data_IF_802072963233
#
_entry.id   IF_802072963233
#
_cell.length_a   1.000
_cell.length_b   1.000
_cell.length_c   1.000
_cell.angle_alpha   90.00
_cell.angle_beta   90.00
_cell.angle_gamma   90.00
#
_symmetry.space_group_name_H-M   'P 1'
#
loop_
_entity.id
_entity.type
_entity.pdbx_description
1 polymer ?
#
# COMPACT_ATOMS: atom_id res chain seq x y z
N UNK A 1 -17.01 -7.08 3.86
CA UNK A 1 -16.45 -7.96 5.42
C UNK A 1 -16.21 -9.18 5.07
N UNK A 2 -14.88 -9.81 5.38
CA UNK A 2 -14.47 -11.18 5.29
C UNK A 2 -14.69 -11.65 6.62
N UNK A 3 -14.04 -10.98 7.59
CA UNK A 3 -14.26 -11.46 9.17
C UNK A 3 -14.91 -10.13 9.93
N UNK A 4 -15.10 -10.09 11.12
CA UNK A 4 -15.43 -9.15 12.23
C UNK A 4 -13.91 -8.47 12.18
N UNK A 5 -13.10 -6.80 11.90
CA UNK A 5 -12.84 -6.00 11.75
C UNK A 5 -11.41 -6.64 10.41
N UNK A 6 -11.99 -7.96 9.51
CA UNK A 6 -10.77 -7.97 8.43
C UNK A 6 -11.92 -7.85 7.03
N UNK A 7 -11.40 -6.49 6.52
CA UNK A 7 -12.33 -6.18 4.90
C UNK A 7 -10.88 -6.54 4.00
N UNK A 8 -11.45 -7.06 2.50
CA UNK A 8 -11.01 -6.91 1.50
C UNK A 8 -10.96 -5.66 0.69
N UNK A 9 -10.00 -4.81 0.30
CA UNK A 9 -10.64 -3.22 -0.58
C UNK A 9 -9.76 -3.82 -1.52
N UNK A 10 -11.04 -3.76 -2.96
CA UNK A 10 -10.59 -3.88 -4.00
C UNK A 10 -9.03 -2.56 -4.48
N UNK A 11 -8.24 -3.36 -4.95
CA UNK A 11 -6.85 -2.37 -5.52
C UNK A 11 -6.59 -2.85 -6.86
N UNK A 12 -7.42 -2.74 -7.93
CA UNK A 12 -6.82 -3.58 -9.07
C UNK A 12 -5.83 -2.76 -9.76
N UNK A 13 -5.02 -3.53 -11.06
CA UNK A 13 -3.97 -3.07 -11.77
C UNK A 13 -3.04 -3.87 -12.09
N UNK A 14 -2.00 -4.19 -10.41
CA UNK A 14 -1.27 -5.00 -10.47
C UNK A 14 -1.78 -6.82 -11.25
N UNK A 15 -3.23 -7.11 -10.70
CA UNK A 15 -4.04 -8.33 -11.40
C UNK A 15 -5.15 -7.44 -11.65
N UNK A 16 -5.92 -8.25 -12.78
CA UNK A 16 -7.03 -7.92 -12.18
C UNK A 16 -7.92 -8.17 -10.93
N UNK A 17 -7.37 -8.94 -10.27
CA UNK A 17 -8.23 -9.39 -9.36
C UNK A 17 -7.25 -9.07 -7.87
N UNK A 18 -6.38 -8.07 -7.94
CA UNK A 18 -6.03 -7.42 -6.81
C UNK A 18 -6.58 -6.41 -5.64
N UNK A 19 -6.62 -7.33 -4.84
CA UNK A 19 -7.22 -6.62 -3.20
C UNK A 19 -5.85 -6.52 -2.25
N UNK A 20 -6.48 -5.37 -1.62
CA UNK A 20 -5.61 -5.22 -0.28
C UNK A 20 -6.41 -5.37 0.65
N UNK A 21 -6.36 -5.51 1.84
CA UNK A 21 -6.68 -5.88 3.42
C UNK A 21 -6.48 -4.58 4.59
N UNK A 22 -8.11 -4.60 5.09
CA UNK A 22 -7.86 -3.28 5.93
C UNK A 22 -7.97 -4.71 7.41
N UNK A 23 -7.35 -4.45 8.02
CA UNK A 23 -7.40 -5.39 9.79
C UNK A 23 -7.78 -4.06 10.40
N UNK A 24 -8.80 -3.98 11.49
CA UNK A 24 -8.69 -3.05 12.44
C UNK A 24 -8.93 -4.40 14.01
N UNK A 25 -8.67 -2.96 14.78
CA UNK A 25 -8.97 -3.53 16.37
C UNK A 25 -8.91 -2.48 17.24
N UNK A 26 -10.35 -2.12 17.70
CA UNK A 26 -10.58 -0.83 18.31
C UNK A 26 -10.10 0.36 17.25
N UNK A 27 -9.34 1.34 17.76
CA UNK A 27 -9.25 2.34 17.11
C UNK A 27 -7.57 1.85 16.08
N UNK A 28 -7.12 0.97 16.13
CA UNK A 28 -5.52 0.04 15.83
C UNK A 28 -5.69 -0.46 14.39
N UNK A 29 -5.19 0.13 13.09
CA UNK A 29 -5.93 -0.09 12.05
C UNK A 29 -3.98 -0.61 11.61
N UNK A 30 -4.27 -1.48 10.27
CA UNK A 30 -3.57 -2.50 9.63
C UNK A 30 -3.89 -2.30 8.00
N UNK A 31 -3.00 -1.89 7.05
CA UNK A 31 -3.08 -2.08 6.04
C UNK A 31 -2.29 -2.70 5.63
N UNK A 32 -2.79 -4.13 4.87
CA UNK A 32 -1.89 -5.32 4.04
C UNK A 32 -1.99 -4.62 2.51
N UNK A 33 -0.79 -4.15 1.93
CA UNK A 33 -0.49 -3.32 0.73
C UNK A 33 -0.49 -4.55 -0.27
N UNK A 34 -0.44 -5.41 -0.03
CA UNK A 34 0.12 -7.27 -0.63
C UNK A 34 1.23 -5.90 -2.10
N UNK A 35 0.69 -6.13 -3.46
CA UNK A 35 2.03 -6.08 -4.14
C UNK A 35 0.86 -4.67 -4.86
N UNK A 36 0.46 -3.69 -4.27
CA UNK A 36 0.06 -2.49 -4.48
C UNK A 36 1.43 -1.30 -5.26
N UNK A 37 2.61 -1.59 -4.22
CA UNK A 37 3.80 -0.99 -4.66
C UNK A 37 4.91 -1.93 -4.32
N UNK A 38 5.80 -2.65 -5.52
CA UNK A 38 6.35 -3.87 -4.51
C UNK A 38 8.09 -3.24 -4.52
N UNK A 39 8.37 -1.77 -4.82
CA UNK A 39 9.48 -1.49 -4.52
C UNK A 39 9.22 -0.12 -4.01
N UNK A 40 8.92 0.00 -2.53
CA UNK A 40 8.55 1.54 -2.30
C UNK A 40 9.36 2.54 -2.71
N UNK A 41 10.55 2.88 -2.29
CA UNK A 41 11.91 3.11 -2.75
C UNK A 41 11.96 3.74 -4.16
N UNK A 42 11.21 2.90 -4.85
CA UNK A 42 11.59 3.92 -6.45
C UNK A 42 9.38 3.93 -6.66
N UNK A 43 8.68 3.25 -6.79
CA UNK A 43 7.27 3.29 -7.33
C UNK A 43 6.91 3.79 -5.94
N UNK A 44 6.66 4.36 -5.02
CA UNK A 44 5.97 5.14 -3.90
C UNK A 44 6.48 6.69 -4.01
N UNK A 45 7.85 6.32 -4.74
CA UNK A 45 8.81 7.90 -4.45
C UNK A 45 8.10 8.64 -5.64
N UNK A 46 8.11 7.37 -6.50
CA UNK A 46 8.03 8.24 -7.92
C UNK A 46 6.37 7.23 -8.67
N UNK A 47 5.24 7.89 -8.25
CA UNK A 47 3.93 6.61 -8.50
C UNK A 47 3.49 6.50 -9.73
N UNK A 48 4.38 7.13 -10.74
CA UNK A 48 3.91 7.26 -12.12
C UNK A 48 4.87 6.35 -12.92
N UNK A 49 5.97 5.97 -12.36
CA UNK A 49 6.51 4.51 -12.66
C UNK A 49 5.81 3.41 -13.01
N UNK A 50 5.89 3.06 -14.08
CA UNK A 50 4.88 1.26 -14.17
C UNK A 50 5.72 0.31 -13.94
N UNK A 51 5.59 -1.17 -12.87
CA UNK A 51 6.13 -2.01 -13.28
C UNK A 51 5.92 -2.87 -14.70
N UNK A 52 6.49 -3.37 -15.07
CA UNK A 52 6.52 -4.53 -16.57
C UNK A 52 5.60 -5.99 -15.73
N UNK A 53 5.48 -5.96 -14.47
CA UNK A 53 4.58 -7.04 -13.72
C UNK A 53 3.43 -6.52 -13.53
N UNK A 54 2.89 -5.35 -14.11
CA UNK A 54 1.45 -4.88 -13.77
C UNK A 54 0.41 -5.52 -14.80
N UNK A 55 -0.68 -5.60 -14.77
CA UNK A 55 -1.51 -6.45 -15.77
C UNK A 55 -2.05 -5.10 -16.35
N UNK A 56 -2.54 -3.86 -15.91
CA UNK A 56 -2.73 -2.82 -16.50
C UNK A 56 -2.22 -1.64 -15.47
N UNK A 57 -1.01 -0.77 -16.24
CA UNK A 57 -0.22 -0.10 -15.68
C UNK A 57 -0.81 1.10 -15.20
N UNK A 58 -1.67 1.76 -15.75
CA UNK A 58 -2.16 2.89 -15.99
C UNK A 58 -3.47 3.10 -14.30
N UNK A 59 -4.21 1.80 -14.56
CA UNK A 59 -5.00 1.30 -12.99
C UNK A 59 -4.22 1.40 -12.25
N UNK A 60 -3.15 0.20 -11.81
CA UNK A 60 -2.22 -0.13 -11.27
C UNK A 60 -1.61 1.50 -10.65
N UNK A 61 -1.07 2.24 -11.06
CA UNK A 61 -0.70 3.92 -10.71
C UNK A 61 -1.75 4.53 -10.07
N UNK A 62 -3.27 4.59 -11.04
CA UNK A 62 -4.30 5.35 -10.14
C UNK A 62 -4.99 4.89 -9.03
N UNK A 63 -4.34 3.56 -8.83
CA UNK A 63 -4.65 2.46 -7.48
C UNK A 63 -3.83 2.69 -6.16
N UNK A 64 -2.46 2.74 -7.02
CA UNK A 64 -1.37 2.64 -6.02
C UNK A 64 -1.53 4.51 -5.52
N UNK A 65 -1.75 5.27 -6.22
CA UNK A 65 -2.04 6.80 -5.48
C UNK A 65 -2.75 6.84 -4.77
N UNK A 66 -4.36 6.45 -4.99
CA UNK A 66 -5.16 6.31 -4.08
C UNK A 66 -4.67 5.53 -2.75
N UNK A 67 -4.63 4.25 -3.01
CA UNK A 67 -4.21 3.77 -1.56
C UNK A 67 -2.91 4.37 -0.49
N UNK A 68 -2.04 4.67 -1.48
CA UNK A 68 -1.02 5.29 -0.89
C UNK A 68 -1.17 6.59 0.08
N UNK A 69 -1.87 7.62 -0.73
CA UNK A 69 -3.07 8.59 -0.27
C UNK A 69 -3.74 8.31 1.11
N UNK A 70 -4.73 7.51 0.92
CA UNK A 70 -5.38 7.07 2.17
C UNK A 70 -4.45 6.85 3.04
N UNK A 71 -3.94 5.70 3.11
CA UNK A 71 -2.71 5.00 4.59
C UNK A 71 -1.83 6.32 5.12
N UNK A 72 -1.62 7.21 3.90
CA UNK A 72 -0.57 8.53 4.57
C UNK A 72 -1.34 9.34 4.86
N UNK A 73 -2.66 9.44 4.45
CA UNK A 73 -3.22 10.85 5.58
C UNK A 73 -3.43 10.54 6.78
N UNK A 74 -4.35 9.12 6.95
CA UNK A 74 -4.85 9.01 8.25
C UNK A 74 -3.77 7.87 9.39
N UNK A 75 -2.46 8.25 8.51
CA UNK A 75 -1.42 7.67 9.51
C UNK A 75 -1.64 5.97 9.66
N UNK A 76 -2.13 5.16 9.12
CA UNK A 76 -2.80 4.01 9.10
C UNK A 76 -1.18 3.00 9.29
N UNK A 77 -0.81 1.85 10.24
CA UNK A 77 0.40 1.02 9.17
C UNK A 77 0.34 0.01 8.10
N UNK A 78 1.44 0.19 8.07
CA UNK A 78 1.41 -0.85 6.22
C UNK A 78 1.80 -2.04 6.33
N UNK A 79 1.99 -3.07 5.61
CA UNK A 79 2.53 -4.05 5.55
C UNK A 79 2.62 -4.31 3.95
N UNK A 80 3.99 -4.19 3.19
CA UNK A 80 3.94 -4.60 1.70
C UNK A 80 4.77 -5.80 1.60
N UNK A 81 4.05 -6.56 0.76
CA UNK A 81 5.07 -8.16 0.51
C UNK A 81 6.12 -8.39 -0.26
N UNK A 82 6.49 -7.04 -0.70
CA UNK A 82 8.05 -7.14 -1.36
C UNK A 82 8.90 -5.56 -0.74
N UNK A 83 8.30 -5.42 0.57
CA UNK A 83 9.19 -4.10 0.96
C UNK A 83 10.23 -5.03 2.06
N UNK A 84 11.25 -4.05 2.50
CA UNK A 84 12.20 -4.81 3.30
C UNK A 84 12.09 -4.91 4.67
N UNK A 85 12.31 -6.56 4.66
CA UNK A 85 11.45 -7.12 5.67
C UNK A 85 11.55 -6.44 7.45
N UNK A 86 11.43 -6.07 8.39
CA UNK A 86 9.98 -6.88 8.82
C UNK A 86 8.26 -6.38 7.90
N UNK A 87 8.91 -5.43 7.00
CA UNK A 87 8.01 -5.32 5.97
C UNK A 87 6.57 -4.09 6.20
N UNK A 88 7.25 -3.66 7.62
CA UNK A 88 5.83 -2.91 8.61
C UNK A 88 6.52 -1.73 8.48
N UNK A 89 5.62 -0.67 8.62
CA UNK A 89 5.99 0.28 8.67
C UNK A 89 4.71 1.81 8.31
N UNK A 90 4.98 3.02 7.87
CA UNK A 90 3.96 4.03 7.43
C UNK A 90 4.39 4.16 6.14
N UNK A 91 3.43 5.04 5.77
CA UNK A 91 3.72 5.98 4.49
C UNK A 91 3.40 7.28 4.69
N UNK A 92 4.32 8.10 4.29
CA UNK A 92 4.33 10.00 4.35
C UNK A 92 4.33 10.36 2.95
N UNK A 93 3.84 11.46 2.86
CA UNK A 93 3.52 12.42 1.63
C UNK A 93 5.01 12.78 1.73
N UNK A 94 5.37 12.77 0.74
CA UNK A 94 6.99 13.60 0.29
C UNK A 94 7.56 14.33 -1.35
N UNK A 95 6.84 15.40 -1.41
CA UNK A 95 6.59 15.97 -2.51
C UNK A 95 5.10 15.55 -3.11
N UNK A 96 5.70 15.14 -4.94
CA UNK A 96 4.49 14.67 -5.68
C UNK A 96 4.69 13.45 -4.98
N UNK A 97 5.03 12.46 -4.42
CA UNK A 97 5.06 11.78 -4.41
C UNK A 97 5.29 10.71 -2.84
N UNK A 98 5.76 9.44 -2.63
CA UNK A 98 5.60 9.07 -1.02
C UNK A 98 6.57 8.60 -0.95
N UNK A 99 7.08 8.57 0.67
CA UNK A 99 8.18 7.72 1.44
C UNK A 99 7.56 6.92 2.59
N UNK A 100 8.20 5.48 2.25
CA UNK A 100 8.27 4.67 3.61
C UNK A 100 9.03 4.74 4.81
N UNK A 101 8.35 4.62 5.68
CA UNK A 101 9.30 4.95 7.01
C UNK A 101 8.83 3.78 7.54
N UNK A 102 10.02 2.80 7.44
CA UNK A 102 9.95 1.50 8.15
C UNK A 102 9.60 1.68 9.93
N UNK A 103 9.02 0.96 10.17
CA UNK A 103 8.88 0.76 11.37
C UNK A 103 10.20 0.15 12.75
N UNK A 104 10.34 1.48 13.87
CA UNK A 104 11.60 1.18 14.49
C UNK A 104 11.38 -0.18 15.45
N UNK A 105 12.65 -1.12 15.74
CA UNK A 105 12.44 -1.98 16.49
C UNK A 105 11.92 -1.62 17.74
N UNK A 106 10.72 -2.41 18.56
CA UNK A 106 10.39 -2.13 19.78
C UNK A 106 10.52 -3.88 20.73
#
# INVERSE_FOLDING_TARGET
MLWPGIHAIPAHGHTPGHSIFHVADGREELAILADTTHRPELFARQPGLHSVFEFDAEVAEATRRRVLDRVATDRVRVVGYHFPFPAAGHIARDGEGYRYIAAEWS
#
